data_IF_179694996441
#
_entry.id   IF_179694996441
#
_cell.length_a   1.000
_cell.length_b   1.000
_cell.length_c   1.000
_cell.angle_alpha   90.00
_cell.angle_beta   90.00
_cell.angle_gamma   90.00
#
_symmetry.space_group_name_H-M   'P 1'
#
loop_
_entity.id
_entity.type
_entity.pdbx_description
1 polymer ?
2 non-polymer ?
3 water ?
#
# COMPACT_ATOMS: atom_id res chain seq x y z
N UNK A 1 10.81 -10.66 -14.54
CA UNK A 1 9.52 -11.17 -14.00
C UNK A 1 9.32 -10.63 -12.55
N UNK A 2 9.58 -11.47 -11.53
CA UNK A 2 9.34 -11.07 -10.13
C UNK A 2 10.46 -10.36 -9.47
N UNK A 3 10.10 -9.30 -8.80
CA UNK A 3 11.04 -8.66 -7.93
C UNK A 3 10.49 -8.64 -6.51
N UNK A 4 11.40 -8.86 -5.56
CA UNK A 4 11.08 -8.75 -4.15
C UNK A 4 11.80 -7.52 -3.59
N UNK A 5 11.09 -6.71 -2.81
CA UNK A 5 11.71 -5.48 -2.28
C UNK A 5 11.27 -5.11 -0.89
N UNK A 6 12.06 -4.25 -0.29
CA UNK A 6 11.72 -3.69 1.00
C UNK A 6 12.19 -2.24 1.02
N UNK A 7 11.50 -1.38 1.75
CA UNK A 7 11.99 -0.01 2.00
C UNK A 7 12.04 0.25 3.51
N UNK A 8 12.97 1.10 3.91
CA UNK A 8 12.96 1.67 5.24
C UNK A 8 12.72 3.17 5.05
N UNK A 9 12.09 3.84 6.03
CA UNK A 9 11.53 5.18 5.82
C UNK A 9 11.19 5.81 7.16
N UNK A 10 11.06 7.15 7.18
CA UNK A 10 10.52 7.92 8.32
C UNK A 10 9.12 8.41 7.90
N UNK A 11 8.11 7.90 8.59
CA UNK A 11 6.73 8.17 8.31
C UNK A 11 6.09 8.83 9.54
N UNK A 12 5.33 9.93 9.34
CA UNK A 12 4.85 10.76 10.48
C UNK A 12 3.35 11.01 10.49
N UNK A 13 2.60 10.23 9.73
CA UNK A 13 1.21 10.47 9.52
C UNK A 13 0.94 11.43 8.41
N UNK A 14 1.99 12.00 7.84
CA UNK A 14 1.91 12.98 6.79
C UNK A 14 2.77 12.63 5.62
N UNK A 15 4.05 12.35 5.82
CA UNK A 15 4.82 11.96 4.66
C UNK A 15 5.55 10.66 4.89
N UNK A 16 6.12 10.08 3.84
CA UNK A 16 6.94 8.90 4.04
C UNK A 16 8.31 9.28 3.46
N UNK A 17 9.29 9.57 4.31
CA UNK A 17 10.61 10.03 3.90
C UNK A 17 11.52 8.79 3.74
N UNK A 18 11.86 8.47 2.49
CA UNK A 18 12.64 7.29 2.15
C UNK A 18 14.02 7.31 2.72
N UNK A 19 14.36 6.25 3.47
CA UNK A 19 15.73 6.00 3.93
C UNK A 19 16.52 5.10 2.98
N UNK A 20 15.99 3.93 2.64
CA UNK A 20 16.73 2.99 1.80
C UNK A 20 15.77 2.08 1.07
N UNK A 21 16.25 1.39 0.02
CA UNK A 21 15.42 0.41 -0.66
C UNK A 21 16.30 -0.74 -1.20
N UNK A 22 15.77 -1.95 -1.08
CA UNK A 22 16.54 -3.16 -1.40
C UNK A 22 15.62 -3.88 -2.35
N UNK A 23 16.14 -4.31 -3.51
CA UNK A 23 15.30 -5.04 -4.49
C UNK A 23 16.10 -6.24 -4.96
N UNK A 24 15.44 -7.39 -5.08
CA UNK A 24 16.08 -8.60 -5.54
C UNK A 24 15.19 -9.21 -6.62
N UNK A 25 15.84 -9.63 -7.70
CA UNK A 25 15.13 -10.26 -8.81
C UNK A 25 15.24 -11.74 -8.63
N UNK A 26 14.36 -12.48 -9.30
CA UNK A 26 14.39 -13.95 -9.35
C UNK A 26 15.64 -14.54 -10.05
N UNK A 27 16.32 -13.72 -10.86
CA UNK A 27 17.46 -14.21 -11.63
C UNK A 27 18.76 -13.97 -10.90
N UNK A 28 18.73 -13.53 -9.65
CA UNK A 28 19.94 -13.31 -8.90
C UNK A 28 20.36 -11.86 -8.79
N UNK A 29 19.91 -11.00 -9.69
CA UNK A 29 20.31 -9.57 -9.64
C UNK A 29 19.80 -8.87 -8.39
N UNK A 30 20.63 -7.95 -7.84
CA UNK A 30 20.34 -7.22 -6.58
C UNK A 30 20.61 -5.71 -6.73
N UNK A 31 19.74 -4.92 -6.10
CA UNK A 31 19.97 -3.48 -6.05
C UNK A 31 19.74 -3.01 -4.62
N UNK A 32 20.61 -2.09 -4.19
CA UNK A 32 20.48 -1.49 -2.89
C UNK A 32 20.96 -0.01 -2.91
N UNK A 33 20.23 0.89 -2.27
CA UNK A 33 20.65 2.30 -2.12
C UNK A 33 20.09 2.94 -0.88
N UNK A 34 20.84 3.91 -0.36
CA UNK A 34 20.41 4.70 0.72
C UNK A 34 20.29 6.18 0.25
N UNK A 35 19.17 6.84 0.56
CA UNK A 35 18.93 8.20 0.13
C UNK A 35 19.77 9.21 0.91
N UNK A 36 20.48 10.05 0.17
CA UNK A 36 21.20 11.19 0.78
C UNK A 36 20.26 12.26 1.29
N UNK A 37 18.96 12.14 0.99
CA UNK A 37 18.01 13.24 1.20
C UNK A 37 17.10 13.17 2.43
N UNK A 38 17.03 12.06 3.16
CA UNK A 38 16.21 12.06 4.40
C UNK A 38 17.01 12.78 5.50
N UNK A 39 16.30 13.31 6.48
CA UNK A 39 16.92 13.99 7.62
C UNK A 39 16.93 13.07 8.86
N UNK A 40 18.13 12.55 9.20
CA UNK A 40 18.31 11.60 10.28
C UNK A 40 17.70 12.09 11.63
N UNK A 41 17.85 13.39 11.90
CA UNK A 41 17.23 14.13 12.98
C UNK A 41 15.75 13.89 13.24
N UNK A 42 14.95 13.78 12.18
CA UNK A 42 13.51 13.51 12.31
C UNK A 42 13.13 12.08 12.78
N UNK A 43 14.08 11.16 12.70
CA UNK A 43 13.74 9.79 12.94
C UNK A 43 13.35 9.55 14.40
N UNK A 44 12.42 8.62 14.60
CA UNK A 44 12.04 8.22 15.93
C UNK A 44 12.98 7.18 16.57
N UNK A 45 12.65 6.80 17.81
CA UNK A 45 13.47 5.85 18.56
C UNK A 45 13.70 4.53 17.83
N UNK A 46 12.61 3.93 17.35
CA UNK A 46 12.68 2.70 16.58
C UNK A 46 13.66 2.82 15.39
N UNK A 47 13.55 3.90 14.64
CA UNK A 47 14.34 4.05 13.43
C UNK A 47 15.78 4.35 13.79
N UNK A 48 15.98 5.13 14.86
CA UNK A 48 17.28 5.32 15.48
C UNK A 48 17.93 4.03 16.02
N UNK A 49 17.14 3.12 16.54
CA UNK A 49 17.70 1.91 17.12
C UNK A 49 17.96 0.81 16.09
N UNK A 50 16.99 0.61 15.22
CA UNK A 50 16.95 -0.56 14.41
C UNK A 50 17.32 -0.33 12.96
N UNK A 51 17.11 0.87 12.46
CA UNK A 51 17.42 1.19 11.08
C UNK A 51 18.74 1.93 10.87
N UNK A 52 18.92 3.09 11.46
CA UNK A 52 20.11 3.88 11.19
C UNK A 52 21.46 3.17 11.42
N UNK A 53 21.58 2.35 12.45
CA UNK A 53 22.82 1.55 12.68
C UNK A 53 23.28 0.62 11.54
N UNK A 54 22.35 0.02 10.80
CA UNK A 54 22.71 -0.89 9.72
C UNK A 54 23.17 -0.20 8.40
N UNK A 55 23.03 1.14 8.34
CA UNK A 55 23.35 1.90 7.11
C UNK A 55 24.86 1.88 6.90
N UNK A 56 25.27 1.89 5.62
CA UNK A 56 26.65 2.00 5.16
C UNK A 56 27.26 3.27 5.71
N UNK A 57 28.61 3.28 5.85
CA UNK A 57 29.41 4.49 6.14
C UNK A 57 29.18 5.63 5.13
N UNK A 58 29.35 6.90 5.57
CA UNK A 58 29.27 8.12 4.72
C UNK A 58 29.93 8.02 3.35
N UNK A 59 31.10 7.40 3.25
CA UNK A 59 31.84 7.33 1.96
C UNK A 59 31.27 6.31 0.96
N UNK A 60 30.37 5.44 1.42
CA UNK A 60 29.81 4.41 0.52
C UNK A 60 29.15 5.00 -0.73
N UNK A 61 29.43 4.40 -1.89
CA UNK A 61 28.70 4.67 -3.16
C UNK A 61 27.23 4.28 -3.08
N UNK A 62 26.79 3.70 -1.94
CA UNK A 62 25.41 3.21 -1.85
C UNK A 62 24.51 4.38 -1.53
N UNK A 63 25.06 5.41 -0.91
CA UNK A 63 24.37 6.68 -0.73
C UNK A 63 24.17 7.43 -2.07
N UNK A 64 22.92 7.68 -2.46
CA UNK A 64 22.55 8.26 -3.75
C UNK A 64 21.45 9.29 -3.57
N UNK A 65 21.30 10.21 -4.53
CA UNK A 65 20.18 11.12 -4.54
C UNK A 65 18.86 10.35 -4.89
N UNK A 66 17.69 10.91 -4.54
CA UNK A 66 16.41 10.34 -4.95
C UNK A 66 16.37 10.23 -6.48
N UNK A 67 16.92 11.23 -7.18
CA UNK A 67 16.95 11.22 -8.64
C UNK A 67 17.78 10.03 -9.17
N UNK A 68 18.95 9.84 -8.57
CA UNK A 68 19.78 8.72 -8.99
C UNK A 68 19.07 7.38 -8.73
N UNK A 69 18.42 7.28 -7.57
CA UNK A 69 17.75 6.01 -7.22
C UNK A 69 16.63 5.72 -8.23
N UNK A 70 15.87 6.73 -8.66
CA UNK A 70 14.84 6.53 -9.75
C UNK A 70 15.44 5.96 -11.04
N UNK A 71 16.49 6.64 -11.56
CA UNK A 71 17.22 6.21 -12.76
C UNK A 71 17.71 4.77 -12.59
N UNK A 72 18.37 4.47 -11.45
CA UNK A 72 18.86 3.12 -11.14
C UNK A 72 17.74 2.09 -11.23
N UNK A 73 16.59 2.43 -10.65
CA UNK A 73 15.48 1.50 -10.65
C UNK A 73 14.87 1.30 -12.05
N UNK A 74 14.80 2.37 -12.83
CA UNK A 74 14.31 2.21 -14.19
C UNK A 74 15.19 1.21 -14.98
N UNK A 75 16.50 1.32 -14.79
CA UNK A 75 17.41 0.37 -15.40
C UNK A 75 17.24 -1.04 -14.83
N UNK A 76 17.20 -1.15 -13.50
CA UNK A 76 17.22 -2.45 -12.82
C UNK A 76 15.95 -3.28 -13.05
N UNK A 77 14.82 -2.59 -13.10
CA UNK A 77 13.56 -3.22 -13.34
C UNK A 77 13.30 -3.43 -14.85
N UNK A 78 14.22 -2.96 -15.72
CA UNK A 78 14.12 -3.25 -17.15
C UNK A 78 12.79 -2.79 -17.69
N UNK A 79 12.52 -1.55 -17.35
CA UNK A 79 11.29 -0.88 -17.70
C UNK A 79 10.91 -0.84 -19.18
N UNK A 80 11.90 -0.95 -20.08
CA UNK A 80 11.71 -0.88 -21.55
C UNK A 80 11.77 -2.26 -22.22
N UNK A 81 12.06 -3.28 -21.42
CA UNK A 81 12.07 -4.69 -21.85
C UNK A 81 10.71 -5.33 -21.97
N UNK A 82 10.68 -6.57 -22.45
CA UNK A 82 9.40 -7.23 -22.73
C UNK A 82 8.78 -8.12 -21.63
N UNK A 83 9.53 -8.47 -20.57
CA UNK A 83 8.93 -9.17 -19.41
C UNK A 83 7.93 -8.25 -18.67
N UNK A 84 6.78 -8.82 -18.29
CA UNK A 84 5.90 -8.24 -17.29
C UNK A 84 6.66 -8.09 -15.98
N UNK A 85 6.63 -6.88 -15.40
CA UNK A 85 7.22 -6.62 -14.06
C UNK A 85 6.21 -7.00 -12.96
N UNK A 86 6.60 -7.94 -12.09
CA UNK A 86 5.79 -8.28 -10.91
C UNK A 86 6.56 -7.88 -9.63
N UNK A 87 5.95 -7.03 -8.80
CA UNK A 87 6.55 -6.60 -7.56
C UNK A 87 5.88 -7.30 -6.40
N UNK A 88 6.70 -7.76 -5.45
CA UNK A 88 6.32 -8.46 -4.25
C UNK A 88 6.98 -7.82 -3.03
N UNK A 89 6.28 -7.74 -1.93
CA UNK A 89 6.80 -7.26 -0.66
C UNK A 89 6.00 -7.99 0.43
N UNK A 90 6.53 -8.01 1.65
CA UNK A 90 5.85 -8.53 2.81
C UNK A 90 5.23 -7.36 3.52
N UNK A 91 3.91 -7.21 3.47
CA UNK A 91 3.22 -6.14 4.29
C UNK A 91 3.75 -4.88 3.66
N UNK A 92 3.48 -4.78 2.35
CA UNK A 92 4.05 -3.73 1.55
C UNK A 92 3.29 -2.45 1.13
N UNK A 93 2.21 -2.04 1.80
CA UNK A 93 1.44 -0.85 1.46
C UNK A 93 2.27 0.47 1.51
N UNK A 94 2.88 0.78 2.65
CA UNK A 94 3.78 1.91 2.76
C UNK A 94 5.03 1.74 1.84
N UNK A 95 5.54 0.51 1.71
CA UNK A 95 6.64 0.22 0.79
C UNK A 95 6.32 0.54 -0.66
N UNK A 96 5.14 0.14 -1.11
CA UNK A 96 4.69 0.48 -2.39
C UNK A 96 4.60 2.03 -2.65
N UNK A 97 3.97 2.76 -1.72
CA UNK A 97 3.99 4.26 -1.80
C UNK A 97 5.41 4.85 -1.81
N UNK A 98 6.26 4.38 -0.89
CA UNK A 98 7.70 4.81 -0.84
C UNK A 98 8.46 4.59 -2.15
N UNK A 99 8.29 3.40 -2.75
CA UNK A 99 8.87 3.07 -4.05
C UNK A 99 8.29 3.98 -5.14
N UNK A 100 6.95 4.01 -5.26
CA UNK A 100 6.32 4.75 -6.34
C UNK A 100 6.57 6.27 -6.24
N UNK A 101 6.73 6.76 -5.01
CA UNK A 101 6.94 8.20 -4.83
C UNK A 101 8.34 8.67 -5.33
N UNK A 102 9.20 7.72 -5.73
CA UNK A 102 10.48 8.08 -6.39
C UNK A 102 10.21 8.70 -7.77
N UNK A 103 9.03 8.45 -8.34
CA UNK A 103 8.58 9.09 -9.60
C UNK A 103 7.64 10.26 -9.38
N UNK A 104 7.43 10.70 -8.15
CA UNK A 104 6.41 11.72 -7.90
C UNK A 104 4.98 11.18 -7.78
N UNK A 105 4.00 11.82 -8.48
CA UNK A 105 2.60 11.45 -8.36
C UNK A 105 2.34 10.12 -9.07
N UNK A 106 1.27 9.41 -8.72
CA UNK A 106 1.00 8.05 -9.31
C UNK A 106 0.88 8.14 -10.81
N UNK A 107 0.34 9.28 -11.24
CA UNK A 107 0.31 9.79 -12.61
C UNK A 107 1.57 9.46 -13.37
N UNK A 108 2.71 9.62 -12.72
CA UNK A 108 4.01 9.76 -13.41
C UNK A 108 4.81 8.48 -13.36
N UNK A 109 4.19 7.43 -12.81
CA UNK A 109 4.88 6.13 -12.72
C UNK A 109 4.99 5.47 -14.13
N UNK A 110 6.19 5.04 -14.53
CA UNK A 110 6.28 4.39 -15.84
C UNK A 110 5.15 3.38 -16.04
N UNK A 111 4.55 3.39 -17.28
CA UNK A 111 3.31 2.57 -17.62
C UNK A 111 3.52 1.09 -17.36
N UNK A 112 4.77 0.71 -17.42
CA UNK A 112 5.17 -0.68 -17.36
C UNK A 112 5.43 -1.20 -15.88
N UNK A 113 5.58 -0.28 -14.94
CA UNK A 113 5.66 -0.62 -13.49
C UNK A 113 4.20 -0.89 -12.97
N UNK A 114 3.93 -2.07 -12.40
CA UNK A 114 2.56 -2.27 -11.90
C UNK A 114 2.11 -1.27 -10.77
N UNK A 115 0.81 -1.00 -10.74
CA UNK A 115 0.17 -0.06 -9.81
C UNK A 115 -0.15 -0.71 -8.44
N UNK A 116 0.24 -1.97 -8.26
CA UNK A 116 0.11 -2.61 -6.98
C UNK A 116 1.31 -3.55 -6.76
N UNK A 117 1.58 -3.83 -5.50
CA UNK A 117 2.61 -4.77 -5.09
C UNK A 117 1.85 -5.96 -4.52
N UNK A 118 2.23 -7.15 -4.95
CA UNK A 118 1.69 -8.37 -4.38
C UNK A 118 2.16 -8.58 -2.94
N UNK A 119 1.26 -9.06 -2.12
CA UNK A 119 1.47 -9.08 -0.69
C UNK A 119 1.86 -10.52 -0.29
N UNK A 120 3.10 -10.68 0.09
CA UNK A 120 3.64 -11.96 0.38
C UNK A 120 3.01 -12.59 1.67
N UNK A 121 2.65 -11.74 2.63
CA UNK A 121 1.91 -12.19 3.80
C UNK A 121 0.58 -12.86 3.43
N UNK A 122 -0.13 -12.23 2.49
CA UNK A 122 -1.39 -12.75 2.00
C UNK A 122 -1.17 -14.11 1.37
N UNK A 123 -0.21 -14.18 0.45
CA UNK A 123 0.16 -15.49 -0.13
C UNK A 123 0.45 -16.59 0.92
N UNK A 124 1.28 -16.27 1.90
CA UNK A 124 1.55 -17.14 3.01
C UNK A 124 0.30 -17.71 3.66
N UNK A 125 -0.64 -16.86 4.03
CA UNK A 125 -1.81 -17.30 4.72
C UNK A 125 -2.61 -18.17 3.82
N UNK A 126 -2.78 -17.76 2.59
CA UNK A 126 -3.55 -18.54 1.64
C UNK A 126 -3.16 -20.00 1.55
N UNK A 127 -1.85 -20.28 1.46
CA UNK A 127 -1.30 -21.63 1.26
C UNK A 127 -1.14 -22.32 2.59
N UNK A 128 -1.91 -21.96 3.59
CA UNK A 128 -1.89 -22.75 4.82
C UNK A 128 -0.96 -22.28 5.93
N UNK A 129 -0.38 -21.11 5.77
CA UNK A 129 0.51 -20.59 6.81
C UNK A 129 1.67 -21.57 7.13
N UNK A 130 2.34 -22.13 6.10
CA UNK A 130 3.44 -23.09 6.36
C UNK A 130 4.59 -22.43 7.14
N UNK A 131 5.21 -23.17 8.06
CA UNK A 131 6.27 -22.65 8.94
C UNK A 131 7.51 -22.15 8.15
N UNK A 132 8.02 -20.98 8.52
CA UNK A 132 9.05 -20.33 7.72
C UNK A 132 10.35 -20.35 8.49
N UNK A 133 11.49 -20.33 7.80
CA UNK A 133 12.70 -20.13 8.56
C UNK A 133 12.57 -18.82 9.38
N UNK A 134 13.37 -18.67 10.46
CA UNK A 134 13.37 -17.42 11.23
C UNK A 134 13.88 -16.26 10.35
N UNK A 135 13.38 -15.06 10.60
CA UNK A 135 13.94 -13.84 9.97
C UNK A 135 15.41 -13.65 10.37
N UNK A 136 16.27 -13.17 9.42
CA UNK A 136 17.66 -12.88 9.80
C UNK A 136 17.71 -11.83 10.90
N UNK A 137 18.78 -11.84 11.67
CA UNK A 137 19.03 -10.82 12.69
C UNK A 137 19.38 -9.51 11.99
N UNK A 138 19.97 -9.63 10.79
CA UNK A 138 20.36 -8.52 9.90
C UNK A 138 19.20 -7.72 9.32
N UNK A 139 18.03 -8.34 9.45
CA UNK A 139 16.91 -7.71 8.87
C UNK A 139 17.04 -6.44 9.54
N UNK A 140 16.17 -5.59 8.99
CA UNK A 140 16.17 -4.15 9.02
C UNK A 140 17.18 -3.51 8.05
N UNK A 141 17.93 -4.36 7.33
CA UNK A 141 18.71 -3.87 6.19
C UNK A 141 17.88 -4.20 4.94
N UNK A 142 17.44 -3.18 4.19
CA UNK A 142 16.41 -3.42 3.19
C UNK A 142 16.83 -4.49 2.21
N UNK A 143 18.14 -4.59 1.95
CA UNK A 143 18.57 -5.65 1.04
C UNK A 143 18.40 -7.05 1.64
N UNK A 144 18.73 -7.18 2.91
CA UNK A 144 18.63 -8.44 3.65
C UNK A 144 17.13 -8.78 3.74
N UNK A 145 16.33 -7.80 4.10
CA UNK A 145 14.88 -7.92 4.10
C UNK A 145 14.36 -8.47 2.74
N UNK A 146 14.73 -7.82 1.62
CA UNK A 146 14.27 -8.23 0.25
C UNK A 146 14.73 -9.64 -0.16
N UNK A 147 15.99 -9.99 0.14
CA UNK A 147 16.50 -11.35 -0.11
C UNK A 147 15.66 -12.36 0.63
N UNK A 148 15.35 -12.05 1.88
CA UNK A 148 14.60 -13.00 2.69
C UNK A 148 13.18 -13.22 2.18
N UNK A 149 12.56 -12.14 1.69
CA UNK A 149 11.26 -12.26 1.05
C UNK A 149 11.36 -13.24 -0.15
N UNK A 150 12.38 -13.08 -1.00
CA UNK A 150 12.57 -13.99 -2.16
C UNK A 150 12.66 -15.48 -1.70
N UNK A 151 13.43 -15.72 -0.63
CA UNK A 151 13.57 -17.02 0.01
C UNK A 151 12.22 -17.53 0.50
N UNK A 152 11.48 -16.69 1.23
CA UNK A 152 10.16 -17.13 1.68
C UNK A 152 9.26 -17.42 0.49
N UNK A 153 9.26 -16.57 -0.53
CA UNK A 153 8.36 -16.84 -1.67
C UNK A 153 8.66 -18.24 -2.30
N UNK A 154 9.95 -18.56 -2.39
CA UNK A 154 10.43 -19.88 -2.93
C UNK A 154 9.93 -21.08 -2.14
N UNK A 155 10.07 -20.98 -0.82
CA UNK A 155 9.54 -21.99 0.07
C UNK A 155 8.02 -22.09 0.07
N UNK A 156 7.31 -20.98 0.10
CA UNK A 156 5.87 -21.05 0.13
C UNK A 156 5.27 -21.71 -1.15
N UNK A 157 5.86 -21.39 -2.28
CA UNK A 157 5.33 -21.85 -3.54
C UNK A 157 5.99 -23.18 -3.97
N UNK A 158 6.90 -23.75 -3.19
CA UNK A 158 7.71 -24.89 -3.75
C UNK A 158 6.96 -26.15 -4.21
N UNK A 159 5.66 -26.31 -3.90
CA UNK A 159 4.78 -27.43 -4.45
C UNK A 159 3.51 -26.98 -5.25
N UNK A 160 3.50 -25.73 -5.73
CA UNK A 160 2.33 -25.07 -6.39
C UNK A 160 1.85 -25.68 -7.74
N UNK B 1 -15.71 -9.83 10.71
CA UNK B 1 -14.35 -10.15 10.23
C UNK B 1 -13.91 -9.23 9.02
N UNK B 2 -14.55 -9.38 7.84
CA UNK B 2 -14.05 -8.78 6.57
C UNK B 2 -14.69 -7.47 6.11
N UNK B 3 -13.86 -6.52 5.74
CA UNK B 3 -14.31 -5.25 5.25
C UNK B 3 -13.62 -4.96 3.96
N UNK B 4 -14.39 -4.50 3.00
CA UNK B 4 -13.93 -4.11 1.66
C UNK B 4 -14.01 -2.57 1.59
N UNK B 5 -12.95 -1.91 1.12
CA UNK B 5 -12.98 -0.48 1.12
C UNK B 5 -12.32 0.17 -0.09
N UNK B 6 -12.62 1.45 -0.26
CA UNK B 6 -11.97 2.23 -1.27
C UNK B 6 -11.94 3.67 -0.81
N UNK B 7 -10.94 4.40 -1.28
CA UNK B 7 -10.81 5.82 -1.01
C UNK B 7 -10.67 6.64 -2.27
N UNK B 8 -11.08 7.89 -2.21
CA UNK B 8 -10.68 8.81 -3.26
C UNK B 8 -9.83 9.86 -2.54
N UNK B 9 -8.82 10.38 -3.24
CA UNK B 9 -7.85 11.26 -2.59
C UNK B 9 -7.11 12.13 -3.64
N UNK B 10 -6.36 13.11 -3.17
CA UNK B 10 -5.55 14.03 -3.97
C UNK B 10 -4.16 13.72 -3.52
N UNK B 11 -3.35 13.19 -4.41
CA UNK B 11 -2.00 12.76 -4.01
C UNK B 11 -0.98 13.44 -4.95
N UNK B 12 0.10 14.03 -4.40
CA UNK B 12 1.05 14.90 -5.16
C UNK B 12 2.51 14.40 -5.08
N UNK B 13 2.67 13.08 -4.84
CA UNK B 13 3.99 12.53 -4.64
C UNK B 13 4.56 12.74 -3.25
N UNK B 14 3.87 13.52 -2.41
CA UNK B 14 4.32 13.78 -1.06
C UNK B 14 3.28 13.44 -0.01
N UNK B 15 2.05 13.93 -0.17
CA UNK B 15 1.01 13.62 0.78
C UNK B 15 -0.14 13.01 0.05
N UNK B 16 -1.10 12.48 0.80
CA UNK B 16 -2.34 11.91 0.24
C UNK B 16 -3.41 12.60 0.99
N UNK B 17 -4.19 13.46 0.31
CA UNK B 17 -5.24 14.25 0.99
C UNK B 17 -6.58 13.55 0.77
N UNK B 18 -7.19 13.07 1.85
CA UNK B 18 -8.33 12.12 1.67
C UNK B 18 -9.55 12.92 1.25
N UNK B 19 -10.15 12.51 0.13
CA UNK B 19 -11.46 13.04 -0.36
C UNK B 19 -12.67 12.32 0.30
N UNK B 20 -12.71 10.99 0.09
CA UNK B 20 -13.76 10.19 0.62
C UNK B 20 -13.32 8.77 0.90
N UNK B 21 -14.16 8.06 1.65
CA UNK B 21 -13.96 6.66 1.93
C UNK B 21 -15.30 5.92 1.95
N UNK B 22 -15.29 4.76 1.33
CA UNK B 22 -16.43 3.84 1.40
C UNK B 22 -15.91 2.52 1.95
N UNK B 23 -16.64 1.96 2.91
CA UNK B 23 -16.31 0.67 3.51
C UNK B 23 -17.60 -0.22 3.55
N UNK B 24 -17.50 -1.45 3.09
CA UNK B 24 -18.65 -2.38 3.20
C UNK B 24 -18.24 -3.65 3.93
N UNK B 25 -18.99 -3.99 4.95
CA UNK B 25 -18.67 -5.18 5.76
C UNK B 25 -19.26 -6.37 5.06
N UNK B 26 -18.60 -7.52 5.16
CA UNK B 26 -19.14 -8.75 4.60
C UNK B 26 -20.55 -9.09 5.18
N UNK B 27 -20.89 -8.55 6.38
CA UNK B 27 -22.22 -8.76 7.01
C UNK B 27 -23.34 -7.88 6.43
N UNK B 28 -22.98 -6.92 5.56
CA UNK B 28 -23.93 -6.03 4.87
C UNK B 28 -23.93 -4.55 5.24
N UNK B 29 -23.34 -4.21 6.40
CA UNK B 29 -23.17 -2.84 6.87
C UNK B 29 -22.32 -2.01 5.89
N UNK B 30 -22.65 -0.72 5.73
CA UNK B 30 -21.98 0.17 4.76
C UNK B 30 -21.69 1.47 5.42
N UNK B 31 -20.51 2.03 5.13
CA UNK B 31 -20.13 3.30 5.64
C UNK B 31 -19.58 4.10 4.49
N UNK B 32 -19.97 5.35 4.41
CA UNK B 32 -19.44 6.31 3.44
C UNK B 32 -19.37 7.71 4.07
N UNK B 33 -18.23 8.38 3.96
CA UNK B 33 -18.05 9.76 4.39
C UNK B 33 -17.15 10.48 3.42
N UNK B 34 -17.28 11.80 3.40
CA UNK B 34 -16.50 12.73 2.58
C UNK B 34 -15.92 13.77 3.52
N UNK B 35 -14.63 14.03 3.36
CA UNK B 35 -13.89 14.91 4.26
C UNK B 35 -14.14 16.39 3.98
N UNK B 36 -14.39 17.14 5.04
CA UNK B 36 -14.54 18.60 4.92
C UNK B 36 -13.18 19.29 4.93
N UNK B 37 -12.08 18.53 5.00
CA UNK B 37 -10.74 19.09 5.24
C UNK B 37 -9.81 19.10 4.05
N UNK B 38 -10.16 18.37 3.00
CA UNK B 38 -9.33 18.42 1.78
C UNK B 38 -9.63 19.73 1.09
N UNK B 39 -8.63 20.25 0.39
CA UNK B 39 -8.78 21.47 -0.40
C UNK B 39 -9.15 21.11 -1.86
N UNK B 40 -10.37 21.46 -2.26
CA UNK B 40 -10.81 21.14 -3.63
C UNK B 40 -9.96 21.85 -4.74
N UNK B 41 -9.39 23.01 -4.41
CA UNK B 41 -8.57 23.85 -5.33
C UNK B 41 -7.30 23.16 -5.79
N UNK B 42 -6.81 22.25 -4.96
CA UNK B 42 -5.57 21.53 -5.16
C UNK B 42 -5.69 20.24 -6.02
N UNK B 43 -6.93 19.90 -6.37
CA UNK B 43 -7.21 18.72 -7.19
C UNK B 43 -6.71 18.88 -8.63
N UNK B 44 -6.05 17.86 -9.15
CA UNK B 44 -5.63 17.81 -10.56
C UNK B 44 -6.82 17.52 -11.47
N UNK B 45 -6.60 17.49 -12.79
CA UNK B 45 -7.65 17.40 -13.82
C UNK B 45 -8.58 16.19 -13.65
N UNK B 46 -7.96 15.02 -13.52
CA UNK B 46 -8.68 13.77 -13.51
C UNK B 46 -9.67 13.70 -12.35
N UNK B 47 -9.27 14.20 -11.17
CA UNK B 47 -10.11 14.30 -9.97
C UNK B 47 -11.30 15.30 -10.12
N UNK B 48 -11.01 16.53 -10.56
CA UNK B 48 -12.05 17.50 -10.86
C UNK B 48 -13.21 17.02 -11.75
N UNK B 49 -12.90 16.16 -12.72
CA UNK B 49 -13.88 15.67 -13.71
C UNK B 49 -14.64 14.44 -13.22
N UNK B 50 -13.89 13.53 -12.58
CA UNK B 50 -14.38 12.18 -12.28
C UNK B 50 -14.72 11.94 -10.82
N UNK B 51 -14.11 12.70 -9.92
CA UNK B 51 -14.36 12.50 -8.48
C UNK B 51 -15.25 13.57 -7.89
N UNK B 52 -14.88 14.84 -8.12
CA UNK B 52 -15.53 15.97 -7.45
C UNK B 52 -17.07 16.03 -7.68
N UNK B 53 -17.54 15.91 -8.96
CA UNK B 53 -18.97 16.02 -9.35
C UNK B 53 -19.90 14.95 -8.72
N UNK B 54 -19.32 13.82 -8.36
CA UNK B 54 -20.08 12.72 -7.81
C UNK B 54 -20.26 12.82 -6.28
N UNK B 55 -19.56 13.72 -5.61
CA UNK B 55 -19.70 13.98 -4.15
C UNK B 55 -21.11 14.41 -3.73
N UNK B 56 -21.53 14.17 -2.45
CA UNK B 56 -22.84 14.66 -1.94
C UNK B 56 -22.96 16.19 -2.07
N UNK B 57 -24.21 16.74 -2.11
CA UNK B 57 -24.34 18.19 -2.03
C UNK B 57 -23.84 18.69 -0.66
N UNK B 58 -23.40 19.96 -0.59
CA UNK B 58 -22.73 20.49 0.61
C UNK B 58 -23.44 20.31 1.95
N UNK B 59 -24.76 20.29 1.97
CA UNK B 59 -25.49 20.22 3.27
C UNK B 59 -25.66 18.79 3.83
N UNK B 60 -25.32 17.79 3.02
CA UNK B 60 -25.42 16.41 3.44
C UNK B 60 -24.56 16.10 4.67
N UNK B 61 -25.13 15.35 5.61
CA UNK B 61 -24.45 14.85 6.84
C UNK B 61 -23.37 13.81 6.51
N UNK B 62 -23.26 13.47 5.22
CA UNK B 62 -22.22 12.55 4.78
C UNK B 62 -20.86 13.23 4.83
N UNK B 63 -20.88 14.54 4.84
CA UNK B 63 -19.69 15.39 5.02
C UNK B 63 -19.29 15.41 6.50
N UNK B 64 -18.05 15.05 6.82
CA UNK B 64 -17.61 14.81 8.18
C UNK B 64 -16.17 15.30 8.25
N UNK B 65 -15.79 15.73 9.43
CA UNK B 65 -14.39 16.08 9.70
C UNK B 65 -13.53 14.81 9.74
N UNK B 66 -12.21 14.98 9.54
CA UNK B 66 -11.28 13.82 9.65
C UNK B 66 -11.46 13.16 11.01
N UNK B 67 -11.67 13.94 12.08
CA UNK B 67 -11.81 13.31 13.43
C UNK B 67 -13.08 12.45 13.51
N UNK B 68 -14.19 12.98 12.99
CA UNK B 68 -15.43 12.19 12.91
C UNK B 68 -15.25 10.92 12.12
N UNK B 69 -14.55 10.99 10.98
CA UNK B 69 -14.35 9.77 10.17
C UNK B 69 -13.58 8.76 10.99
N UNK B 70 -12.52 9.15 11.66
CA UNK B 70 -11.81 8.23 12.51
C UNK B 70 -12.71 7.58 13.55
N UNK B 71 -13.49 8.39 14.26
CA UNK B 71 -14.29 7.85 15.34
C UNK B 71 -15.39 6.96 14.70
N UNK B 72 -15.98 7.42 13.59
CA UNK B 72 -16.97 6.61 12.84
C UNK B 72 -16.40 5.22 12.49
N UNK B 73 -15.17 5.20 11.99
CA UNK B 73 -14.55 3.92 11.60
C UNK B 73 -14.17 3.03 12.78
N UNK B 74 -13.77 3.65 13.90
CA UNK B 74 -13.46 2.81 15.06
C UNK B 74 -14.75 2.11 15.52
N UNK B 75 -15.88 2.79 15.41
CA UNK B 75 -17.14 2.17 15.74
C UNK B 75 -17.55 1.17 14.62
N UNK B 76 -17.48 1.61 13.37
CA UNK B 76 -17.89 0.78 12.23
C UNK B 76 -17.08 -0.49 12.15
N UNK B 77 -15.77 -0.41 12.36
CA UNK B 77 -14.95 -1.64 12.33
C UNK B 77 -14.94 -2.42 13.65
N UNK B 78 -15.62 -1.96 14.70
CA UNK B 78 -15.73 -2.75 15.94
C UNK B 78 -14.36 -2.97 16.55
N UNK B 79 -13.57 -1.92 16.64
CA UNK B 79 -12.14 -2.10 16.96
C UNK B 79 -11.93 -2.58 18.40
N UNK B 80 -12.93 -2.35 19.24
CA UNK B 80 -12.91 -2.87 20.63
C UNK B 80 -13.56 -4.28 20.73
N UNK B 81 -13.86 -4.92 19.60
CA UNK B 81 -14.72 -6.12 19.58
C UNK B 81 -14.13 -7.53 19.68
N UNK B 82 -15.02 -8.54 19.66
CA UNK B 82 -14.65 -9.98 19.59
C UNK B 82 -13.82 -10.40 18.32
N UNK B 83 -14.30 -10.03 17.13
CA UNK B 83 -13.81 -10.58 15.88
C UNK B 83 -12.44 -10.04 15.42
N UNK B 84 -11.69 -10.86 14.68
CA UNK B 84 -10.48 -10.38 13.99
C UNK B 84 -10.92 -9.51 12.80
N UNK B 85 -10.35 -8.33 12.64
CA UNK B 85 -10.65 -7.45 11.51
C UNK B 85 -9.74 -7.84 10.36
N UNK B 86 -10.30 -8.00 9.16
CA UNK B 86 -9.54 -8.23 8.00
C UNK B 86 -9.96 -7.21 6.94
N UNK B 87 -9.04 -6.37 6.52
CA UNK B 87 -9.28 -5.34 5.54
C UNK B 87 -8.93 -5.81 4.09
N UNK B 88 -9.79 -5.47 3.15
CA UNK B 88 -9.57 -5.78 1.75
C UNK B 88 -9.80 -4.56 0.86
N UNK B 89 -9.00 -4.46 -0.20
CA UNK B 89 -9.18 -3.48 -1.25
C UNK B 89 -8.58 -4.02 -2.56
N UNK B 90 -8.92 -3.32 -3.64
CA UNK B 90 -8.44 -3.67 -4.95
C UNK B 90 -7.35 -2.64 -5.22
N UNK B 91 -6.12 -3.11 -5.43
CA UNK B 91 -4.92 -2.22 -5.74
C UNK B 91 -4.96 -1.07 -4.78
N UNK B 92 -4.89 -1.46 -3.50
CA UNK B 92 -5.09 -0.50 -2.42
C UNK B 92 -3.89 0.01 -1.62
N UNK B 93 -2.69 0.02 -2.17
CA UNK B 93 -1.53 0.51 -1.40
C UNK B 93 -1.82 1.99 -0.88
N UNK B 94 -2.15 2.87 -1.80
CA UNK B 94 -2.45 4.27 -1.45
C UNK B 94 -3.66 4.36 -0.57
N UNK B 95 -4.69 3.55 -0.86
CA UNK B 95 -5.90 3.47 -0.03
C UNK B 95 -5.59 3.06 1.41
N UNK B 96 -4.65 2.12 1.58
CA UNK B 96 -4.27 1.64 2.88
C UNK B 96 -3.60 2.74 3.68
N UNK B 97 -2.64 3.42 3.06
CA UNK B 97 -2.01 4.61 3.69
C UNK B 97 -3.07 5.69 4.02
N UNK B 98 -3.96 6.01 3.06
CA UNK B 98 -4.98 7.03 3.25
C UNK B 98 -5.85 6.68 4.47
N UNK B 99 -6.21 5.41 4.58
CA UNK B 99 -7.02 4.97 5.73
C UNK B 99 -6.24 5.07 7.00
N UNK B 100 -5.04 4.47 7.02
CA UNK B 100 -4.22 4.50 8.22
C UNK B 100 -3.87 5.90 8.73
N UNK B 101 -3.71 6.84 7.80
CA UNK B 101 -3.36 8.21 8.21
C UNK B 101 -4.51 8.97 8.86
N UNK B 102 -5.72 8.41 8.81
CA UNK B 102 -6.79 8.95 9.69
C UNK B 102 -6.35 8.85 11.18
N UNK B 103 -5.48 7.89 11.51
CA UNK B 103 -5.04 7.76 12.89
C UNK B 103 -3.74 8.56 13.15
N UNK B 104 -2.95 8.83 12.13
CA UNK B 104 -1.70 9.50 12.34
C UNK B 104 -0.56 8.64 11.78
N UNK B 105 0.58 8.62 12.46
CA UNK B 105 1.68 7.72 12.05
C UNK B 105 1.23 6.27 12.32
N UNK B 106 1.88 5.28 11.71
CA UNK B 106 1.39 3.88 11.89
C UNK B 106 1.39 3.40 13.34
N UNK B 107 2.33 3.88 14.13
CA UNK B 107 2.34 3.57 15.54
C UNK B 107 1.04 3.91 16.28
N UNK B 108 0.24 4.83 15.78
CA UNK B 108 -1.00 5.25 16.45
C UNK B 108 -2.24 4.55 15.92
N UNK B 109 -2.07 3.63 14.96
CA UNK B 109 -3.14 2.75 14.53
C UNK B 109 -3.68 1.90 15.72
N UNK B 110 -5.03 1.79 15.91
CA UNK B 110 -5.53 0.94 16.99
C UNK B 110 -4.98 -0.47 16.88
N UNK B 111 -4.70 -1.14 18.03
CA UNK B 111 -4.06 -2.49 18.03
C UNK B 111 -4.76 -3.61 17.23
N UNK B 112 -6.06 -3.57 17.08
CA UNK B 112 -6.80 -4.60 16.32
C UNK B 112 -6.94 -4.29 14.81
N UNK B 113 -6.53 -3.10 14.35
CA UNK B 113 -6.59 -2.79 12.88
C UNK B 113 -5.33 -3.43 12.27
N UNK B 114 -5.49 -4.26 11.20
CA UNK B 114 -4.36 -4.92 10.55
C UNK B 114 -3.36 -3.92 9.97
N UNK B 115 -2.09 -4.28 9.91
CA UNK B 115 -1.05 -3.38 9.41
C UNK B 115 -0.88 -3.56 7.88
N UNK B 116 -1.79 -4.33 7.27
CA UNK B 116 -1.79 -4.54 5.82
C UNK B 116 -3.23 -4.77 5.39
N UNK B 117 -3.47 -4.52 4.13
CA UNK B 117 -4.79 -4.66 3.54
C UNK B 117 -4.56 -5.74 2.53
N UNK B 118 -5.40 -6.75 2.50
CA UNK B 118 -5.34 -7.81 1.51
C UNK B 118 -5.73 -7.26 0.14
N UNK B 119 -5.11 -7.78 -0.89
CA UNK B 119 -5.19 -7.21 -2.20
C UNK B 119 -6.14 -8.11 -3.01
N UNK B 120 -7.35 -7.62 -3.26
CA UNK B 120 -8.33 -8.34 -4.05
C UNK B 120 -7.87 -8.73 -5.46
N UNK B 121 -7.05 -7.90 -6.08
CA UNK B 121 -6.58 -8.21 -7.39
C UNK B 121 -5.65 -9.44 -7.40
N UNK B 122 -4.84 -9.53 -6.36
CA UNK B 122 -3.95 -10.63 -6.08
C UNK B 122 -4.75 -11.93 -5.91
N UNK B 123 -5.82 -11.91 -5.09
CA UNK B 123 -6.69 -13.08 -4.93
C UNK B 123 -7.32 -13.43 -6.30
N UNK B 124 -7.84 -12.41 -7.00
CA UNK B 124 -8.48 -12.58 -8.31
C UNK B 124 -7.53 -13.29 -9.29
N UNK B 125 -6.28 -12.80 -9.39
CA UNK B 125 -5.29 -13.39 -10.28
C UNK B 125 -4.93 -14.84 -9.84
N UNK B 126 -4.75 -15.06 -8.54
CA UNK B 126 -4.45 -16.41 -8.03
C UNK B 126 -5.59 -17.44 -8.24
N UNK B 127 -6.79 -16.97 -8.47
CA UNK B 127 -7.87 -17.88 -8.86
C UNK B 127 -8.04 -17.94 -10.37
N UNK B 128 -6.99 -17.62 -11.10
CA UNK B 128 -6.97 -17.64 -12.56
C UNK B 128 -7.90 -16.63 -13.20
N UNK B 129 -8.12 -15.48 -12.57
CA UNK B 129 -8.86 -14.39 -13.25
C UNK B 129 -10.33 -14.64 -13.73
N UNK B 130 -11.20 -15.20 -12.85
CA UNK B 130 -12.60 -15.55 -13.26
C UNK B 130 -13.38 -14.33 -13.71
N UNK B 131 -14.36 -14.54 -14.60
CA UNK B 131 -15.19 -13.48 -15.21
C UNK B 131 -15.98 -12.62 -14.21
N UNK B 132 -15.81 -11.30 -14.27
CA UNK B 132 -16.35 -10.34 -13.28
C UNK B 132 -17.51 -9.50 -13.87
N UNK B 133 -18.46 -8.98 -13.01
CA UNK B 133 -19.43 -8.02 -13.61
C UNK B 133 -18.66 -6.85 -14.25
N UNK B 134 -19.10 -6.37 -15.45
CA UNK B 134 -18.38 -5.17 -15.97
C UNK B 134 -18.40 -3.99 -14.97
N UNK B 135 -17.51 -3.01 -15.17
CA UNK B 135 -17.43 -1.80 -14.31
C UNK B 135 -18.81 -1.08 -14.11
N UNK B 136 -19.25 -0.83 -12.84
CA UNK B 136 -20.53 -0.03 -12.63
C UNK B 136 -20.47 1.46 -13.11
N UNK B 137 -21.65 2.07 -13.13
CA UNK B 137 -21.92 3.28 -13.87
C UNK B 137 -21.16 4.43 -13.32
N UNK B 138 -21.26 4.50 -12.01
CA UNK B 138 -20.65 5.52 -11.20
C UNK B 138 -19.24 5.16 -10.65
N UNK B 139 -18.33 4.57 -11.38
CA UNK B 139 -17.05 4.29 -10.71
C UNK B 139 -16.45 5.60 -10.15
N UNK B 140 -15.57 5.54 -9.15
CA UNK B 140 -15.05 6.79 -8.56
C UNK B 140 -16.04 7.42 -7.53
N UNK B 141 -17.11 6.67 -7.19
CA UNK B 141 -17.81 6.89 -5.93
C UNK B 141 -17.30 5.76 -5.03
N UNK B 142 -16.59 6.13 -3.98
CA UNK B 142 -15.85 5.16 -3.16
C UNK B 142 -16.77 4.10 -2.58
N UNK B 143 -17.99 4.46 -2.19
CA UNK B 143 -18.94 3.44 -1.67
C UNK B 143 -19.36 2.43 -2.78
N UNK B 144 -19.75 2.94 -3.95
CA UNK B 144 -20.02 2.09 -5.09
C UNK B 144 -18.85 1.15 -5.37
N UNK B 145 -17.66 1.74 -5.43
CA UNK B 145 -16.44 0.97 -5.68
C UNK B 145 -16.21 -0.10 -4.56
N UNK B 146 -16.41 0.27 -3.28
CA UNK B 146 -16.27 -0.68 -2.15
C UNK B 146 -17.31 -1.84 -2.25
N UNK B 147 -18.57 -1.49 -2.60
CA UNK B 147 -19.63 -2.47 -2.93
C UNK B 147 -19.24 -3.47 -3.99
N UNK B 148 -18.74 -2.97 -5.10
CA UNK B 148 -18.24 -3.82 -6.20
C UNK B 148 -17.07 -4.72 -5.79
N UNK B 149 -16.22 -4.23 -4.87
CA UNK B 149 -15.18 -5.09 -4.32
C UNK B 149 -15.78 -6.32 -3.58
N UNK B 150 -16.75 -6.09 -2.70
CA UNK B 150 -17.36 -7.20 -2.01
C UNK B 150 -18.05 -8.19 -3.01
N UNK B 151 -18.82 -7.65 -3.94
CA UNK B 151 -19.40 -8.45 -5.04
C UNK B 151 -18.30 -9.33 -5.70
N UNK B 152 -17.17 -8.72 -6.11
CA UNK B 152 -16.09 -9.44 -6.76
C UNK B 152 -15.59 -10.55 -5.86
N UNK B 153 -15.38 -10.25 -4.58
CA UNK B 153 -14.79 -11.24 -3.66
C UNK B 153 -15.73 -12.44 -3.49
N UNK B 154 -17.03 -12.18 -3.34
CA UNK B 154 -18.06 -13.23 -3.27
C UNK B 154 -18.11 -14.12 -4.50
N UNK B 155 -18.01 -13.53 -5.67
CA UNK B 155 -17.93 -14.32 -6.91
C UNK B 155 -16.75 -15.27 -6.90
N UNK B 156 -15.56 -14.72 -6.70
CA UNK B 156 -14.31 -15.47 -6.67
C UNK B 156 -14.32 -16.62 -5.65
N UNK B 157 -14.95 -16.39 -4.51
CA UNK B 157 -14.98 -17.39 -3.45
C UNK B 157 -16.34 -18.21 -3.47
N UNK B 158 -17.03 -18.25 -4.61
CA UNK B 158 -18.28 -19.05 -4.65
C UNK B 158 -18.04 -20.37 -5.36
X LIG C 1 10.93 1.83 8.49
X LIG D 1 9.57 -2.07 5.13
X LIG E 1 9.17 -6.53 2.10
X LIG F 1 -8.45 1.00 -4.46
X LIG G 1 -8.71 4.37 -4.55
X LIG H 1 -10.80 16.68 12.44
#
# INVERSE_FOLDING_TARGET
>A
VRYFYDTEFIEDGHTIELISIGVVAEDGREYYAVSTEFDPERAGSWVRTHVLPKLPPPASQLWRSRQQIRLDLEEFLRIDGTDSIELWAWVGAYDHVALCQLWGPMTALPPTVPRFTRELRQLWEDRGCPRMPPRPRDVHDALVDARDQLRRFRLITSTDDAGRGAAR
>B
VRYFYDTEFIEDGHTIELISIGVVAEDGREYYAVSTEFDPERAGSWVRTHVLPKLPPPASQLWRSRQQIRLDLEEFLRIDGTDSIELWAWVGAYDHVALCQLWGPMTALPPTVPRFTRELRQLWEDRGCPRMPPRPRDVHDALVDARDQLRRFRLITSTDDAGRGAAR
>C hetero
1 MG MG
>D hetero
1 MG MG
>E hetero
1 MG MG
>F hetero
1 MG MG
>G hetero
1 MG MG
>H hetero
1 MG MG
#
